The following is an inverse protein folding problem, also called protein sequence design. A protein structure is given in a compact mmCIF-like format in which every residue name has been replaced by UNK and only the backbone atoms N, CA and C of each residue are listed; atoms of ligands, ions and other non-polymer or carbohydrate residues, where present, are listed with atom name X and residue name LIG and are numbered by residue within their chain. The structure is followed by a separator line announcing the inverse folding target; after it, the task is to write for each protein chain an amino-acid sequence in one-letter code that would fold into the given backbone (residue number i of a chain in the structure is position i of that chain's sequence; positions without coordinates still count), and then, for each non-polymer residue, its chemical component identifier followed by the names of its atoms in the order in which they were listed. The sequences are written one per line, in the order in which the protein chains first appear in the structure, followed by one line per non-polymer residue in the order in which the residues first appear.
data_IF_195741647628
#
_entry.id   IF_195741647628
#
_cell.length_a   1.000
_cell.length_b   1.000
_cell.length_c   1.000
_cell.angle_alpha   90.00
_cell.angle_beta   90.00
_cell.angle_gamma   90.00
#
_symmetry.space_group_name_H-M   'P 1'
#
loop_
_entity.id
_entity.type
_entity.pdbx_description
1 polymer ?
#
# COMPACT_ATOMS: atom_id res chain seq x y z
N UNK A 1 16.67 -0.95 31.57
CA UNK A 1 15.63 -0.38 31.00
C UNK A 1 16.25 0.44 30.28
N UNK A 2 16.11 0.83 28.95
CA UNK A 2 17.08 1.87 28.22
C UNK A 2 16.85 3.22 28.48
N UNK A 3 18.25 3.94 28.47
CA UNK A 3 18.25 5.56 28.38
C UNK A 3 17.36 6.07 27.46
N UNK A 4 17.00 7.56 28.03
CA UNK A 4 16.47 8.50 26.71
C UNK A 4 17.09 8.44 25.29
N UNK A 5 18.37 8.25 25.76
CA UNK A 5 19.36 9.30 24.80
C UNK A 5 20.02 7.93 24.20
N UNK A 6 20.00 6.47 24.77
CA UNK A 6 19.34 5.37 24.06
C UNK A 6 18.32 5.03 23.04
N UNK A 7 16.85 5.77 23.19
CA UNK A 7 15.86 5.77 22.93
C UNK A 7 16.13 7.00 21.81
N UNK A 8 17.17 8.03 21.48
CA UNK A 8 16.59 8.77 20.69
C UNK A 8 18.00 8.05 19.81
N UNK A 9 19.02 7.40 20.18
CA UNK A 9 19.92 7.47 18.96
C UNK A 9 19.50 5.92 18.79
N UNK A 10 18.78 5.34 19.06
CA UNK A 10 17.95 4.31 17.97
C UNK A 10 16.78 4.83 17.16
N UNK A 11 16.41 6.06 17.25
CA UNK A 11 15.53 6.07 16.41
C UNK A 11 16.22 7.29 15.83
N UNK A 12 17.82 7.29 15.45
CA UNK A 12 18.32 8.55 14.84
C UNK A 12 18.11 8.18 13.54
N UNK A 13 18.04 6.57 12.62
CA UNK A 13 18.29 6.34 11.29
C UNK A 13 16.76 5.11 11.07
N UNK A 14 15.84 5.02 11.68
CA UNK A 14 15.18 4.41 11.33
C UNK A 14 14.24 4.72 10.26
N UNK A 15 13.76 3.96 9.08
CA UNK A 15 12.93 4.20 7.97
C UNK A 15 11.77 3.54 7.86
N UNK A 16 10.62 4.33 7.44
CA UNK A 16 9.46 3.33 7.08
C UNK A 16 9.41 3.20 5.77
N UNK A 17 9.32 2.11 4.39
CA UNK A 17 9.48 1.56 3.74
C UNK A 17 7.76 1.00 3.19
N UNK A 18 7.04 1.55 3.05
CA UNK A 18 5.76 1.76 2.48
C UNK A 18 5.69 0.87 1.05
N UNK A 19 4.79 -0.18 -0.02
CA UNK A 19 4.46 -0.44 -0.79
C UNK A 19 3.11 -0.68 -1.25
N UNK A 20 2.64 -0.13 -2.25
CA UNK A 20 0.99 0.07 -2.70
C UNK A 20 1.28 -1.83 -2.90
N UNK A 21 0.57 -2.36 -3.56
CA UNK A 21 0.47 -4.32 -3.94
C UNK A 21 -0.19 -4.29 -5.62
N UNK A 22 -1.70 -3.35 -5.68
CA UNK A 22 -2.22 -3.43 -6.77
C UNK A 22 -1.85 -2.70 -7.50
N UNK A 23 -1.21 -2.91 -9.01
CA UNK A 23 -0.51 -2.16 -10.13
C UNK A 23 0.84 -1.88 -9.89
N UNK A 24 1.58 -2.09 -8.46
CA UNK A 24 3.43 -1.33 -7.72
C UNK A 24 3.91 -2.71 -7.87
N UNK A 25 3.16 -3.86 -6.89
CA UNK A 25 3.98 -4.72 -6.84
C UNK A 25 3.39 -5.86 -7.72
N UNK A 26 2.33 -5.90 -8.29
CA UNK A 26 1.17 -6.68 -8.85
C UNK A 26 0.48 -6.17 -10.00
N UNK A 27 0.20 -6.13 -11.34
CA UNK A 27 -0.62 -6.04 -12.40
C UNK A 27 -1.60 -7.04 -11.74
N UNK A 28 -2.41 -6.73 -11.36
CA UNK A 28 -3.96 -7.40 -10.95
C UNK A 28 -5.02 -7.27 -11.79
N UNK A 29 -5.89 -8.61 -12.02
CA UNK A 29 -7.38 -8.47 -12.75
C UNK A 29 -8.25 -8.58 -12.01
N UNK A 30 -8.31 -8.30 -10.99
CA UNK A 30 -9.45 -8.15 -9.96
C UNK A 30 -10.58 -6.72 -10.40
N UNK A 31 -11.75 -6.92 -10.53
CA UNK A 31 -12.63 -5.66 -10.68
C UNK A 31 -13.95 -5.06 -9.54
N UNK A 32 -14.23 -3.93 -9.71
CA UNK A 32 -14.71 -3.52 -8.69
C UNK A 32 -16.25 -3.28 -9.51
N UNK A 33 -17.07 -4.31 -9.58
CA UNK A 33 -18.27 -3.88 -9.60
C UNK A 33 -19.38 -3.03 -9.38
N UNK A 34 -19.47 -1.92 -9.92
CA UNK A 34 -20.81 -1.21 -9.75
C UNK A 34 -21.95 -1.77 -9.77
N UNK A 35 -23.18 -2.24 -8.78
CA UNK A 35 -24.46 -2.50 -8.81
C UNK A 35 -25.90 -1.61 -8.63
N UNK A 36 -26.67 -1.30 -9.22
CA UNK A 36 -28.34 -0.69 -9.18
C UNK A 36 -29.25 -1.71 -9.21
N UNK A 37 -29.93 -1.87 -8.19
CA UNK A 37 -31.15 -2.73 -8.41
C UNK A 37 -30.56 -3.93 -8.37
N UNK A 38 -29.43 -4.91 -7.91
CA UNK A 38 -28.76 -6.23 -7.86
C UNK A 38 -28.04 -6.23 -9.64
N UNK A 39 -28.37 -5.33 -10.60
CA UNK A 39 -27.53 -5.17 -11.74
C UNK A 39 -26.62 -4.51 -11.95
N UNK A 40 -25.42 -5.19 -12.54
CA UNK A 40 -24.35 -4.80 -12.55
C UNK A 40 -24.28 -4.13 -13.75
N UNK A 41 -23.84 -2.38 -13.50
CA UNK A 41 -23.87 -1.13 -14.51
C UNK A 41 -22.66 -0.70 -14.96
N UNK A 42 -21.61 -1.23 -14.26
CA UNK A 42 -20.45 -0.35 -14.58
C UNK A 42 -19.19 -1.88 -13.93
N UNK A 43 -18.34 -2.21 -14.53
CA UNK A 43 -17.01 -3.02 -14.49
C UNK A 43 -15.45 -2.11 -14.28
N UNK A 44 -14.99 -2.01 -12.70
CA UNK A 44 -13.98 -1.12 -12.71
C UNK A 44 -13.22 -1.72 -12.18
N UNK A 45 -11.70 -1.32 -13.23
CA UNK A 45 -10.14 -1.76 -12.59
C UNK A 45 -9.88 -0.68 -10.93
N UNK A 46 -8.40 -1.06 -10.83
CA UNK A 46 -8.14 -0.61 -9.48
C UNK A 46 -8.51 1.29 -10.30
N UNK A 47 -7.72 1.21 -11.34
CA UNK A 47 -7.09 2.75 -11.20
C UNK A 47 -8.98 3.78 -11.31
N UNK A 48 -9.38 2.75 -12.49
CA UNK A 48 -11.09 3.29 -12.38
C UNK A 48 -12.26 3.47 -10.81
N UNK A 49 -11.66 2.40 -10.20
CA UNK A 49 -12.10 2.24 -8.59
C UNK A 49 -11.41 3.66 -7.69
N UNK A 50 -10.26 3.80 -7.76
CA UNK A 50 -9.86 4.91 -6.74
C UNK A 50 -10.71 6.57 -7.14
N UNK A 51 -11.00 6.36 -8.07
CA UNK A 51 -11.33 7.78 -8.27
C UNK A 51 -12.98 7.86 -8.92
N UNK A 52 -14.09 6.44 -9.22
CA UNK A 52 -15.31 6.72 -8.86
C UNK A 52 -16.10 7.03 -7.66
N UNK A 53 -17.00 7.78 -8.14
CA UNK A 53 -18.12 8.17 -6.99
C UNK A 53 -19.31 7.61 -7.12
N UNK A 54 -19.77 6.93 -6.38
CA UNK A 54 -21.09 6.00 -6.18
C UNK A 54 -22.19 7.60 -6.73
N UNK A 55 -22.86 6.95 -7.64
CA UNK A 55 -24.21 7.98 -7.88
C UNK A 55 -25.56 7.54 -7.24
N UNK A 56 -26.24 8.04 -6.70
CA UNK A 56 -27.70 7.71 -5.97
C UNK A 56 -28.12 6.61 -6.27
N UNK A 57 -28.07 5.44 -5.65
CA UNK A 57 -28.53 4.04 -5.15
C UNK A 57 -28.09 3.18 -6.44
N UNK A 58 -26.44 4.02 -6.45
CA UNK A 58 -25.52 2.58 -6.42
C UNK A 58 -24.75 2.17 -5.49
N UNK A 59 -24.40 0.86 -5.49
CA UNK A 59 -23.44 0.25 -4.30
C UNK A 59 -21.98 -0.07 -5.17
N UNK A 60 -21.09 -0.58 -4.30
CA UNK A 60 -19.31 -1.28 -5.00
C UNK A 60 -20.21 -2.73 -4.76
N UNK A 61 -19.53 -3.67 -5.20
CA UNK A 61 -19.62 -5.47 -5.05
C UNK A 61 -18.18 -5.36 -5.56
N UNK A 62 -16.91 -5.79 -4.46
CA UNK A 62 -15.78 -5.88 -4.12
C UNK A 62 -15.58 -7.84 -4.10
N UNK A 63 -16.30 -8.36 -4.13
CA UNK A 63 -16.07 -10.01 -4.40
C UNK A 63 -15.07 -10.22 -4.99
N UNK A 64 -14.67 -10.03 -6.17
CA UNK A 64 -13.33 -10.05 -6.57
C UNK A 64 -12.01 -9.65 -6.09
N UNK A 65 -12.75 -8.53 -5.39
CA UNK A 65 -11.33 -7.80 -4.59
C UNK A 65 -10.77 -8.75 -3.45
N UNK A 66 -11.80 -9.33 -3.02
CA UNK A 66 -11.65 -10.25 -1.40
C UNK A 66 -11.12 -11.14 -1.78
N UNK A 67 -11.00 -12.04 -3.28
CA UNK A 67 -10.82 -13.09 -3.70
C UNK A 67 -9.40 -13.49 -3.63
N UNK A 68 -8.31 -14.16 -2.54
CA UNK A 68 -7.37 -14.28 -2.56
C UNK A 68 -6.85 -15.29 -3.42
N UNK A 69 -7.96 -16.39 -3.79
CA UNK A 69 -7.59 -17.29 -4.81
C UNK A 69 -7.36 -16.75 -6.30
N UNK A 70 -8.52 -15.95 -6.90
CA UNK A 70 -8.33 -14.63 -7.61
C UNK A 70 -7.13 -13.93 -7.85
N UNK A 71 -6.71 -13.14 -6.68
CA UNK A 71 -5.69 -13.12 -6.94
C UNK A 71 -4.06 -13.61 -6.92
N UNK A 72 -4.12 -14.37 -6.15
CA UNK A 72 -2.90 -15.83 -6.84
C UNK A 72 -3.04 -16.04 -7.87
N UNK A 73 -4.39 -16.68 -8.84
CA UNK A 73 -3.90 -17.15 -9.88
C UNK A 73 -3.90 -15.80 -11.11
N UNK A 74 -4.44 -14.76 -10.70
CA UNK A 74 -4.15 -13.99 -11.96
C UNK A 74 -3.46 -12.60 -12.08
N UNK A 75 -2.63 -12.67 -10.64
CA UNK A 75 -1.35 -11.24 -10.54
C UNK A 75 -0.19 -11.60 -11.19
N UNK A 76 0.26 -10.86 -11.99
CA UNK A 76 1.39 -11.15 -12.40
C UNK A 76 2.69 -10.12 -11.85
N UNK A 77 3.58 -10.39 -11.26
CA UNK A 77 4.46 -9.72 -10.41
C UNK A 77 5.20 -8.75 -11.36
N UNK A 78 5.32 -7.47 -10.69
CA UNK A 78 6.07 -6.83 -11.69
C UNK A 78 7.49 -6.72 -11.29
N UNK A 79 7.91 -7.39 -11.77
CA UNK A 79 9.93 -8.18 -11.33
C UNK A 79 10.91 -7.12 -11.23
N UNK A 80 10.56 -5.84 -11.48
CA UNK A 80 11.53 -4.79 -10.96
C UNK A 80 11.36 -4.56 -9.35
N UNK A 81 9.88 -4.64 -9.14
CA UNK A 81 9.07 -4.00 -7.80
C UNK A 81 9.53 -4.96 -7.35
N UNK A 82 9.31 -6.65 -6.90
CA UNK A 82 9.57 -7.46 -6.77
C UNK A 82 11.07 -7.66 -5.82
N UNK A 83 12.09 -7.17 -6.69
CA UNK A 83 12.98 -7.06 -6.71
C UNK A 83 13.94 -6.09 -5.58
N UNK A 84 12.90 -4.89 -6.11
CA UNK A 84 13.05 -3.85 -4.82
C UNK A 84 12.61 -4.13 -3.46
N UNK A 85 11.37 -4.74 -3.49
CA UNK A 85 10.93 -4.92 -2.01
C UNK A 85 11.42 -5.93 -1.35
N UNK A 86 11.77 -7.19 -1.82
CA UNK A 86 13.23 -8.26 -1.52
C UNK A 86 14.30 -7.64 -0.91
N UNK A 87 15.09 -6.55 -1.92
CA UNK A 87 16.24 -5.56 -1.31
C UNK A 87 16.47 -5.12 -0.36
N UNK A 88 14.96 -4.06 -0.38
CA UNK A 88 14.77 -3.22 1.21
C UNK A 88 14.39 -3.87 2.12
N UNK A 89 13.92 -5.24 2.34
CA UNK A 89 13.19 -6.28 3.43
C UNK A 89 14.49 -6.94 3.90
N UNK A 90 15.31 -7.41 2.91
CA UNK A 90 16.69 -7.81 3.45
C UNK A 90 17.24 -7.20 4.51
N UNK A 91 17.63 -5.64 3.88
CA UNK A 91 18.63 -5.21 4.04
C UNK A 91 18.06 -3.75 5.10
N UNK A 92 16.57 -3.42 5.00
CA UNK A 92 16.11 -2.42 6.45
C UNK A 92 15.63 -2.99 7.12
N UNK A 93 15.19 -4.18 7.78
CA UNK A 93 14.81 -4.67 8.37
C UNK A 93 15.83 -5.55 9.75
N UNK A 94 16.41 -5.73 9.07
CA UNK A 94 17.73 -6.18 10.51
C UNK A 94 17.99 -5.21 11.00
N UNK A 95 18.20 -3.40 10.27
CA UNK A 95 18.37 -2.36 10.39
C UNK A 95 18.01 -1.79 11.27
N UNK A 96 16.79 -2.51 11.84
CA UNK A 96 15.41 -2.18 12.52
C UNK A 96 14.68 -0.64 11.88
N UNK A 97 14.52 -0.56 10.82
CA UNK A 97 13.57 -0.23 10.04
C UNK A 97 12.48 -1.02 9.34
N UNK A 98 11.21 -0.22 9.25
CA UNK A 98 10.26 -0.26 9.07
C UNK A 98 9.39 -1.10 7.15
N UNK A 99 9.19 -2.49 7.06
CA UNK A 99 8.55 -2.08 6.18
C UNK A 99 7.24 -2.70 6.17
N UNK A 100 6.30 -2.08 5.64
CA UNK A 100 4.51 -2.44 5.67
C UNK A 100 3.93 -2.36 4.05
N UNK A 101 3.38 -3.06 3.83
CA UNK A 101 2.59 -2.96 2.71
C UNK A 101 1.17 -2.04 2.99
N UNK A 102 0.45 -1.47 2.24
CA UNK A 102 -0.67 -0.79 2.19
C UNK A 102 -1.78 -0.77 0.95
N UNK A 103 -2.62 -1.51 0.97
CA UNK A 103 -3.46 -1.77 -0.46
C UNK A 103 -4.99 -0.99 -0.02
N UNK A 104 -5.42 -1.01 -0.97
CA UNK A 104 -6.82 -0.25 -0.76
C UNK A 104 -7.91 -1.33 -1.03
N UNK A 105 -7.56 -2.80 -1.00
CA UNK A 105 -8.23 -4.04 -0.55
C UNK A 105 -8.85 -3.65 0.30
N UNK A 106 -10.13 -4.36 0.88
CA UNK A 106 -10.58 -4.60 2.59
C UNK A 106 -9.68 -6.44 2.49
N UNK A 107 -10.39 -6.62 3.72
CA UNK A 107 -9.71 -8.43 4.11
C UNK A 107 -10.41 -9.16 2.84
N UNK A 108 -9.21 -9.90 2.42
CA UNK A 108 -9.25 -11.13 1.98
C UNK A 108 -10.10 -12.32 2.42
N UNK A 109 -11.00 -12.94 1.48
CA UNK A 109 -11.59 -14.11 1.81
C UNK A 109 -11.03 -15.72 2.72
N UNK A 110 -9.25 -15.35 2.29
CA UNK A 110 -8.66 -16.57 2.95
C UNK A 110 -7.01 -15.77 2.79
N UNK A 111 -6.66 -15.89 3.61
CA UNK A 111 -5.26 -15.06 4.24
C UNK A 111 -3.92 -15.76 3.83
N UNK A 112 -3.97 -16.75 3.68
CA UNK A 112 -2.88 -17.78 3.75
C UNK A 112 -2.50 -17.96 2.38
N UNK A 113 -3.57 -18.26 1.73
CA UNK A 113 -3.49 -18.15 0.04
C UNK A 113 -2.89 -16.96 -0.35
N UNK A 114 -3.31 -15.64 -0.23
CA UNK A 114 -3.02 -14.23 -0.27
C UNK A 114 -1.80 -14.39 0.31
N UNK A 115 -1.04 -14.59 1.38
CA UNK A 115 0.53 -14.30 1.84
C UNK A 115 1.25 -15.27 1.13
N UNK A 116 0.49 -16.48 0.72
CA UNK A 116 1.69 -17.63 -0.54
C UNK A 116 1.67 -16.73 -1.13
N UNK A 117 1.08 -16.12 -2.31
CA UNK A 117 1.16 -15.97 -3.19
C UNK A 117 2.65 -14.92 -3.23
N UNK A 118 3.45 -13.86 -2.00
CA UNK A 118 4.07 -13.00 -1.88
C UNK A 118 5.45 -13.88 -1.74
N UNK A 119 5.39 -15.52 -0.88
CA UNK A 119 5.81 -16.36 -0.82
C UNK A 119 6.38 -16.58 -1.40
N UNK A 120 5.73 -17.18 -2.60
CA UNK A 120 6.09 -17.89 -4.20
C UNK A 120 7.01 -16.69 -5.52
N UNK A 121 6.95 -15.52 -4.58
CA UNK A 121 7.86 -14.24 -5.41
C UNK A 121 8.85 -14.12 -4.64
N UNK A 122 9.26 -14.58 -3.43
CA UNK A 122 10.72 -14.61 -2.34
C UNK A 122 10.50 -13.63 -2.02
N UNK A 123 9.05 -13.07 -1.50
CA UNK A 123 9.59 -11.99 -0.39
C UNK A 123 8.92 -12.47 0.37
N UNK A 124 9.75 -11.99 2.13
CA UNK A 124 9.72 -12.37 3.16
C UNK A 124 8.43 -11.69 3.87
N UNK A 125 7.41 -12.19 3.25
CA UNK A 125 5.76 -11.22 3.74
C UNK A 125 5.55 -11.60 4.80
N UNK A 126 6.19 -12.68 5.89
CA UNK A 126 6.10 -12.49 7.30
C UNK A 126 6.16 -12.03 8.08
N UNK A 127 7.77 -10.75 7.55
CA UNK A 127 8.01 -9.71 8.63
C UNK A 127 7.83 -8.64 8.09
N UNK A 128 6.37 -8.58 7.11
CA UNK A 128 5.87 -7.39 6.70
C UNK A 128 4.59 -7.19 6.97
N UNK A 129 3.74 -6.34 7.83
CA UNK A 129 2.34 -6.40 8.09
C UNK A 129 1.37 -5.68 6.78
N UNK A 130 0.90 -5.96 6.16
CA UNK A 130 -0.37 -5.75 5.24
C UNK A 130 -1.61 -5.02 6.07
N UNK A 131 -1.53 -3.51 5.51
CA UNK A 131 -2.50 -2.42 5.92
C UNK A 131 -3.72 -2.72 5.11
N UNK A 132 -4.92 -2.64 5.32
CA UNK A 132 -5.92 -3.28 4.58
C UNK A 132 -6.95 -1.65 4.71
N UNK A 133 -6.31 -0.64 3.94
CA UNK A 133 -7.06 1.02 3.99
C UNK A 133 -8.57 0.45 2.99
N UNK A 134 -9.00 -0.32 2.27
CA UNK A 134 -10.02 -0.94 2.16
C UNK A 134 -11.03 -0.66 2.93
N UNK A 135 -10.94 -1.14 4.37
CA UNK A 135 -11.97 -1.29 5.69
C UNK A 135 -12.16 0.06 6.72
N UNK A 136 -11.20 1.18 6.10
CA UNK A 136 -11.69 2.43 6.52
C UNK A 136 -13.04 3.48 6.13
N UNK A 137 -13.44 2.80 5.10
CA UNK A 137 -14.50 3.18 4.28
C UNK A 137 -14.77 5.06 4.90
N UNK A 138 -13.49 5.73 4.72
CA UNK A 138 -13.87 7.23 4.79
C UNK A 138 -13.41 7.91 2.98
N UNK A 139 -14.63 7.22 2.30
CA UNK A 139 -14.77 7.86 0.77
C UNK A 139 -13.47 7.61 -0.57
N UNK A 140 -12.06 7.66 -0.23
CA UNK A 140 -11.04 7.39 -1.09
C UNK A 140 -9.98 6.67 -0.54
N UNK A 141 -9.03 5.80 -1.20
CA UNK A 141 -8.29 4.95 -1.20
C UNK A 141 -6.96 5.43 -0.72
N UNK A 142 -6.80 7.11 -1.23
CA UNK A 142 -5.99 8.72 -0.55
C UNK A 142 -6.20 8.72 0.60
N UNK A 143 -7.46 8.53 0.75
CA UNK A 143 -7.84 9.68 2.02
C UNK A 143 -7.85 7.82 3.64
N UNK A 144 -8.12 6.96 3.06
CA UNK A 144 -7.67 5.56 3.72
C UNK A 144 -6.04 5.51 3.99
N UNK A 145 -5.32 5.00 3.19
CA UNK A 145 -3.95 4.83 2.99
C UNK A 145 -3.34 6.20 4.10
N UNK A 146 -3.92 7.87 3.76
CA UNK A 146 -3.63 8.37 4.77
C UNK A 146 -3.70 8.67 5.90
N UNK A 147 -4.40 8.06 6.46
CA UNK A 147 -4.67 7.55 8.30
C UNK A 147 -3.89 6.31 8.39
N UNK A 148 -3.55 5.59 7.68
CA UNK A 148 -2.68 4.32 7.70
C UNK A 148 -1.55 5.27 8.15
N UNK A 149 -0.92 5.89 7.09
CA UNK A 149 0.44 6.87 7.23
C UNK A 149 0.72 7.31 8.48
N UNK A 150 -0.44 8.33 8.98
CA UNK A 150 -0.66 9.12 10.14
C UNK A 150 -0.41 8.05 11.32
N UNK A 151 -0.66 7.00 11.41
CA UNK A 151 -0.73 6.06 12.66
C UNK A 151 0.84 5.92 12.67
N UNK A 152 1.69 5.46 12.03
CA UNK A 152 3.29 5.03 11.69
C UNK A 152 3.79 6.45 12.56
N UNK A 153 3.40 7.73 11.95
CA UNK A 153 4.17 8.67 12.16
C UNK A 153 3.76 9.25 13.47
N UNK A 154 2.65 9.29 14.03
CA UNK A 154 2.23 9.37 15.86
C UNK A 154 3.36 9.03 16.15
N UNK A 155 4.22 7.91 15.90
CA UNK A 155 4.78 6.94 16.77
C UNK A 155 6.17 8.03 17.24
N UNK A 156 6.60 8.59 16.50
CA UNK A 156 8.06 9.52 16.65
C UNK A 156 8.95 8.51 16.44
N UNK A 157 8.65 7.31 15.98
CA UNK A 157 9.81 6.37 15.68
C UNK A 157 10.65 6.35 14.30
N UNK A 158 10.03 7.44 12.87
CA UNK A 158 10.79 6.98 12.25
C UNK A 158 11.05 8.47 11.41
N UNK A 159 12.30 8.66 10.67
CA UNK A 159 13.16 9.93 10.73
C UNK A 159 12.70 10.20 9.22
N UNK A 160 12.46 8.85 8.30
CA UNK A 160 12.36 8.62 7.04
C UNK A 160 11.52 8.22 6.68
N UNK A 161 10.14 8.67 6.42
CA UNK A 161 9.29 7.46 5.03
C UNK A 161 9.16 7.54 3.38
N UNK A 162 9.24 6.58 2.94
CA UNK A 162 8.82 6.30 1.34
C UNK A 162 7.89 5.76 1.21
N UNK A 163 7.19 5.91 -0.13
CA UNK A 163 6.20 5.41 -1.02
C UNK A 163 6.43 4.92 -1.98
N UNK A 164 6.28 3.68 -2.11
CA UNK A 164 5.96 3.28 -3.49
C UNK A 164 4.45 3.09 -4.50
N UNK A 165 4.07 3.87 -5.07
CA UNK A 165 2.89 3.51 -5.48
C UNK A 165 2.50 3.71 -6.87
N UNK A 166 1.46 3.28 -7.99
CA UNK A 166 1.17 3.77 -8.80
C UNK A 166 0.60 4.86 -9.14
N UNK A 167 -0.45 5.50 -8.17
CA UNK A 167 -1.40 6.37 -7.44
C UNK A 167 -0.85 7.55 -7.72
N UNK A 168 -0.87 8.75 -8.53
CA UNK A 168 -0.39 9.94 -8.08
C UNK A 168 -1.20 10.94 -7.11
N UNK A 169 -2.66 10.62 -6.77
CA UNK A 169 -3.46 10.46 -5.83
C UNK A 169 -2.91 10.33 -4.77
N UNK A 170 -2.29 9.33 -4.18
CA UNK A 170 -1.79 8.11 -3.01
C UNK A 170 -0.35 9.30 -3.05
N UNK A 171 0.39 9.37 -3.80
CA UNK A 171 1.37 10.25 -3.93
C UNK A 171 1.35 11.26 -3.11
N UNK A 172 0.29 12.29 -4.28
CA UNK A 172 0.03 13.44 -3.54
C UNK A 172 -0.34 13.58 -2.05
N UNK A 173 -1.15 12.45 -1.24
CA UNK A 173 -2.05 12.57 -0.57
C UNK A 173 -0.68 12.34 0.52
N UNK A 174 -0.01 11.59 0.41
CA UNK A 174 1.19 11.29 1.25
C UNK A 174 1.85 12.82 1.38
N UNK A 175 2.76 13.02 0.26
CA UNK A 175 3.63 14.01 0.36
C UNK A 175 2.85 15.30 1.32
N UNK A 176 1.66 15.47 1.01
CA UNK A 176 0.48 16.71 1.91
C UNK A 176 1.02 16.67 3.57
N UNK A 177 1.49 15.13 3.99
CA UNK A 177 1.77 14.46 5.25
C UNK A 177 3.02 15.10 5.92
N UNK A 178 3.95 15.81 4.80
CA UNK A 178 5.33 16.30 5.11
C UNK A 178 5.02 17.35 5.85
N UNK A 179 4.17 18.48 5.61
CA UNK A 179 3.68 19.83 5.93
C UNK A 179 3.31 19.83 7.68
N UNK A 180 2.83 18.54 8.13
CA UNK A 180 2.42 17.76 9.58
C UNK A 180 3.58 17.78 10.61
N UNK A 181 4.62 17.05 9.37
CA UNK A 181 6.04 15.91 10.15
C UNK A 181 7.15 16.53 9.41
N UNK A 182 7.36 18.04 9.60
CA UNK A 182 8.23 18.81 9.05
C UNK A 182 9.79 18.28 9.43
N UNK A 183 9.97 17.60 10.49
CA UNK A 183 10.87 16.83 10.90
C UNK A 183 11.34 15.33 10.41
N UNK A 184 10.51 14.93 9.56
CA UNK A 184 10.53 13.80 9.21
C UNK A 184 10.76 14.02 7.05
N UNK A 185 11.67 12.94 6.98
CA UNK A 185 11.95 13.00 5.06
C UNK A 185 10.86 12.40 4.90
N UNK A 186 10.45 12.61 3.48
CA UNK A 186 9.44 12.17 2.75
C UNK A 186 9.92 11.83 1.11
N UNK A 187 10.01 10.29 0.98
CA UNK A 187 10.20 10.28 -0.60
C UNK A 187 9.14 9.23 -1.03
N UNK A 188 8.77 10.02 -1.98
CA UNK A 188 7.34 9.59 -2.86
C UNK A 188 8.06 8.98 -4.37
N UNK A 189 7.41 8.21 -4.46
CA UNK A 189 8.24 7.19 -5.98
C UNK A 189 7.01 6.43 -6.41
N UNK A 190 6.94 7.54 -7.80
CA UNK A 190 5.46 6.92 -8.54
C UNK A 190 5.84 5.31 -9.13
N UNK A 191 5.62 4.72 -9.39
CA UNK A 191 5.81 3.39 -10.18
C UNK A 191 4.78 3.18 -11.30
N UNK A 192 5.74 3.15 -12.40
CA UNK A 192 5.58 3.19 -13.65
C UNK A 192 4.82 1.53 -14.23
N UNK A 193 4.18 1.17 -15.49
CA UNK A 193 3.62 -0.13 -15.44
C UNK A 193 4.98 -0.88 -15.40
N UNK A 194 5.67 -0.64 -15.91
CA UNK A 194 7.29 -1.84 -16.17
C UNK A 194 8.02 -2.00 -14.99
N UNK A 195 7.61 -1.15 -13.92
CA UNK A 195 8.20 -1.10 -12.78
C UNK A 195 9.16 -0.04 -12.57
N UNK A 196 10.08 0.72 -13.61
CA UNK A 196 10.10 1.84 -12.93
C UNK A 196 10.13 2.70 -12.12
N UNK A 197 10.63 3.18 -11.57
CA UNK A 197 10.19 4.52 -10.66
C UNK A 197 10.68 5.77 -10.95
N UNK A 198 10.39 6.55 -10.95
CA UNK A 198 10.68 8.19 -10.60
C UNK A 198 10.14 8.91 -9.23
N UNK A 199 10.88 9.65 -8.90
CA UNK A 199 10.93 10.77 -8.03
C UNK A 199 9.53 11.37 -8.56
N UNK A 200 8.71 11.47 -7.44
CA UNK A 200 7.45 12.25 -7.40
C UNK A 200 7.34 13.61 -6.73
N UNK A 201 7.56 14.76 -6.76
CA UNK A 201 7.33 16.13 -6.64
C UNK A 201 5.82 16.44 -6.44
N UNK A 202 5.43 16.64 -4.81
CA UNK A 202 4.10 17.22 -4.93
C UNK A 202 4.15 19.39 -5.32
#
# INVERSE_FOLDING_TARGET
MKSFLQYLEESANKGLTIFDIDDTLFHTKAKVFVKKNDEIIHTLNNQEFNTYKLKAGEEFDFGEFRSAKLFRQTSTPIGKMIAKAKAIVKNAIPRGSKVIMATARSDFDDRDTFLDTFRAHGIDIDKIYVERAGNLNLGSAAKNKKVIFQKYLKSGMYKRIRLFDDSKENLNSFMSLSKKYPDVDFEAYLVKKNGNTSTFKA
#
